data_IF_148023643962
#
_entry.id   IF_148023643962
#
_cell.length_a   1.000
_cell.length_b   1.000
_cell.length_c   1.000
_cell.angle_alpha   90.00
_cell.angle_beta   90.00
_cell.angle_gamma   90.00
#
_symmetry.space_group_name_H-M   'P 1'
#
loop_
_entity.id
_entity.type
_entity.pdbx_description
1 polymer ?
2 polymer ?
3 non-polymer ?
4 non-polymer ?
5 water ?
#
# COMPACT_ATOMS: atom_id res chain seq x y z
N UNK A 8 13.67 18.14 -11.88
CA UNK A 8 13.06 16.83 -11.41
C UNK A 8 12.83 16.74 -9.87
N UNK A 9 11.77 16.06 -9.49
CA UNK A 9 11.39 15.89 -8.12
C UNK A 9 11.81 14.55 -7.53
N UNK A 10 11.96 14.47 -6.23
CA UNK A 10 12.28 13.20 -5.59
C UNK A 10 10.95 12.53 -5.14
N UNK A 11 10.90 11.21 -5.17
CA UNK A 11 9.72 10.50 -4.66
C UNK A 11 9.47 10.87 -3.20
N UNK A 12 8.20 11.02 -2.83
CA UNK A 12 7.83 11.23 -1.41
C UNK A 12 8.39 9.98 -0.69
N UNK A 13 9.13 10.16 0.43
CA UNK A 13 9.71 9.02 1.18
C UNK A 13 8.66 8.17 1.87
N UNK A 14 8.88 6.87 1.87
CA UNK A 14 7.93 5.93 2.52
C UNK A 14 8.01 6.02 4.07
N UNK A 15 6.93 5.64 4.77
CA UNK A 15 6.93 5.55 6.22
C UNK A 15 6.06 4.33 6.46
N UNK A 16 6.28 3.71 7.61
CA UNK A 16 5.51 2.55 7.98
C UNK A 16 4.03 2.82 7.99
N UNK A 17 3.26 1.76 7.76
CA UNK A 17 1.82 1.85 7.86
C UNK A 17 1.40 1.91 9.31
N UNK A 18 2.27 1.49 10.23
CA UNK A 18 1.92 1.52 11.64
C UNK A 18 0.97 0.40 12.02
N UNK A 19 0.72 0.19 13.31
CA UNK A 19 -0.17 -0.88 13.82
C UNK A 19 -1.65 -0.74 13.57
N UNK A 20 -2.12 0.46 13.24
CA UNK A 20 -3.56 0.63 12.99
C UNK A 20 -3.90 0.82 11.51
N UNK A 21 -3.01 0.31 10.64
CA UNK A 21 -3.21 0.45 9.23
C UNK A 21 -4.63 0.01 8.81
N UNK A 22 -5.36 -0.71 9.68
CA UNK A 22 -6.74 -1.13 9.32
C UNK A 22 -7.81 -0.03 9.34
N UNK A 23 -7.59 0.96 10.17
CA UNK A 23 -8.59 2.00 10.28
C UNK A 23 -8.78 2.54 8.88
N UNK A 24 -7.69 2.80 8.19
CA UNK A 24 -7.92 3.40 6.91
C UNK A 24 -7.95 2.45 5.80
N UNK A 25 -7.36 1.26 5.92
CA UNK A 25 -7.44 0.52 4.70
C UNK A 25 -8.52 -0.54 4.72
N UNK A 26 -8.94 -0.97 5.92
CA UNK A 26 -10.02 -1.99 6.02
C UNK A 26 -10.91 -1.59 7.20
N UNK A 27 -11.56 -0.42 7.14
CA UNK A 27 -12.40 0.02 8.27
C UNK A 27 -13.33 -1.04 8.92
N UNK A 28 -13.89 -1.94 8.12
CA UNK A 28 -14.72 -3.04 8.64
C UNK A 28 -13.91 -3.92 9.66
N UNK A 29 -12.67 -4.23 9.38
CA UNK A 29 -11.92 -5.03 10.35
C UNK A 29 -11.72 -4.26 11.67
N UNK A 30 -11.86 -2.94 11.60
CA UNK A 30 -11.69 -2.11 12.79
C UNK A 30 -13.06 -1.81 13.37
N UNK A 31 -14.10 -2.35 12.75
CA UNK A 31 -15.46 -2.09 13.20
C UNK A 31 -15.90 -0.63 12.96
N UNK A 32 -15.56 -0.09 11.80
CA UNK A 32 -15.93 1.27 11.43
C UNK A 32 -16.77 1.28 10.14
N UNK A 33 -18.04 1.67 10.24
CA UNK A 33 -18.88 1.69 9.05
C UNK A 33 -19.08 3.08 8.48
N UNK A 34 -18.16 3.52 7.64
CA UNK A 34 -18.26 4.85 7.06
C UNK A 34 -18.54 4.82 5.60
N UNK A 35 -18.15 3.73 4.95
CA UNK A 35 -18.31 3.65 3.50
C UNK A 35 -19.39 2.69 3.10
N UNK A 36 -20.16 3.03 2.08
CA UNK A 36 -21.16 2.09 1.62
C UNK A 36 -20.47 0.96 0.87
N UNK A 37 -19.59 1.32 -0.05
CA UNK A 37 -18.86 0.29 -0.83
C UNK A 37 -17.43 0.11 -0.24
N UNK A 38 -17.10 -1.08 0.20
CA UNK A 38 -15.80 -1.31 0.84
C UNK A 38 -14.90 -2.20 0.05
N UNK A 39 -13.60 -1.95 0.07
CA UNK A 39 -12.67 -2.79 -0.66
C UNK A 39 -12.34 -4.02 0.17
N UNK A 40 -12.13 -5.19 -0.46
CA UNK A 40 -11.86 -6.38 0.30
C UNK A 40 -10.99 -7.43 -0.41
N UNK A 41 -10.99 -8.66 0.11
CA UNK A 41 -10.17 -9.79 -0.37
C UNK A 41 -10.83 -10.75 -1.33
N UNK A 42 -11.96 -10.35 -1.88
CA UNK A 42 -12.67 -11.20 -2.81
C UNK A 42 -12.63 -10.64 -4.22
N UNK A 43 -11.82 -11.25 -5.09
CA UNK A 43 -11.69 -10.77 -6.47
C UNK A 43 -12.62 -11.51 -7.43
N UNK A 44 -13.40 -12.46 -6.93
CA UNK A 44 -14.30 -13.22 -7.79
C UNK A 44 -15.69 -12.63 -7.79
N UNK A 45 -16.15 -12.19 -8.96
CA UNK A 45 -17.52 -11.70 -9.12
C UNK A 45 -18.26 -12.90 -9.74
N UNK A 46 -19.58 -12.85 -9.76
CA UNK A 46 -20.34 -14.01 -10.26
C UNK A 46 -20.01 -14.43 -11.68
N UNK A 47 -19.82 -13.48 -12.59
CA UNK A 47 -19.47 -13.81 -13.99
C UNK A 47 -17.99 -13.86 -14.27
N UNK A 48 -17.15 -13.81 -13.25
CA UNK A 48 -15.70 -13.81 -13.49
C UNK A 48 -15.29 -15.11 -14.13
N UNK A 49 -14.44 -15.05 -15.13
CA UNK A 49 -13.99 -16.27 -15.80
C UNK A 49 -12.77 -16.90 -15.10
N UNK A 50 -12.61 -18.21 -15.27
CA UNK A 50 -11.42 -18.86 -14.75
C UNK A 50 -11.58 -19.77 -13.58
N UNK A 51 -10.52 -20.45 -13.20
CA UNK A 51 -10.66 -21.33 -12.05
C UNK A 51 -10.44 -20.63 -10.73
N UNK A 52 -11.43 -20.79 -9.87
CA UNK A 52 -11.46 -20.24 -8.54
C UNK A 52 -10.43 -20.92 -7.68
N UNK A 53 -9.65 -20.13 -6.94
CA UNK A 53 -8.66 -20.70 -6.04
C UNK A 53 -8.70 -19.83 -4.80
N UNK A 54 -8.20 -20.38 -3.70
CA UNK A 54 -8.10 -19.63 -2.46
C UNK A 54 -6.61 -19.54 -2.18
N UNK A 55 -6.14 -18.34 -1.85
CA UNK A 55 -4.73 -18.17 -1.57
C UNK A 55 -4.63 -17.84 -0.06
N UNK A 56 -3.85 -18.58 0.67
CA UNK A 56 -3.80 -18.30 2.13
C UNK A 56 -2.44 -18.59 2.71
N UNK A 57 -2.18 -18.02 3.89
CA UNK A 57 -0.93 -18.23 4.59
C UNK A 57 -0.80 -17.32 5.80
N UNK A 58 0.40 -17.25 6.31
CA UNK A 58 0.71 -16.39 7.47
C UNK A 58 2.02 -15.66 7.14
N UNK A 59 2.27 -14.58 7.87
CA UNK A 59 3.51 -13.82 7.69
C UNK A 59 4.23 -13.95 9.02
N UNK A 60 5.49 -14.39 9.03
CA UNK A 60 6.29 -14.59 10.26
C UNK A 60 7.45 -13.58 10.39
N UNK A 61 7.70 -13.17 11.64
CA UNK A 61 8.80 -12.24 11.95
C UNK A 61 10.04 -13.06 12.17
N UNK A 62 11.13 -12.40 12.55
CA UNK A 62 12.38 -13.12 12.69
C UNK A 62 12.47 -14.11 13.83
N UNK A 63 11.50 -14.17 14.72
CA UNK A 63 11.55 -15.16 15.81
C UNK A 63 10.57 -16.27 15.46
N UNK A 64 9.97 -16.18 14.26
CA UNK A 64 9.04 -17.21 13.83
C UNK A 64 7.62 -17.01 14.30
N UNK A 65 7.31 -15.85 14.82
CA UNK A 65 5.95 -15.58 15.27
C UNK A 65 5.14 -14.88 14.17
N UNK A 66 3.85 -15.23 14.01
CA UNK A 66 3.04 -14.57 12.97
C UNK A 66 2.70 -13.13 13.29
N UNK A 67 2.64 -12.28 12.26
CA UNK A 67 2.29 -10.87 12.45
C UNK A 67 0.76 -10.87 12.44
N UNK A 68 0.16 -10.30 13.47
CA UNK A 68 -1.28 -10.24 13.54
C UNK A 68 -1.78 -8.84 13.18
N UNK A 69 -0.86 -7.98 12.77
CA UNK A 69 -1.24 -6.62 12.39
C UNK A 69 -0.83 -6.32 10.93
N UNK A 70 -0.57 -7.34 10.14
CA UNK A 70 -0.09 -7.11 8.78
C UNK A 70 -1.22 -6.85 7.76
N UNK A 71 -0.97 -6.00 6.76
CA UNK A 71 -1.95 -5.74 5.71
C UNK A 71 -1.33 -6.22 4.39
N UNK A 72 -2.09 -6.99 3.60
CA UNK A 72 -1.52 -7.53 2.35
C UNK A 72 -2.40 -7.12 1.16
N UNK A 73 -1.80 -6.83 -0.01
CA UNK A 73 -2.62 -6.57 -1.21
C UNK A 73 -2.01 -7.41 -2.30
N UNK A 74 -2.84 -7.81 -3.28
CA UNK A 74 -2.30 -8.55 -4.39
C UNK A 74 -2.79 -7.86 -5.67
N UNK A 75 -2.07 -8.09 -6.77
CA UNK A 75 -2.35 -7.50 -8.10
C UNK A 75 -2.01 -8.61 -9.08
N UNK A 76 -2.95 -8.91 -9.99
CA UNK A 76 -2.76 -10.02 -10.92
C UNK A 76 -3.59 -9.85 -12.21
N UNK A 77 -3.28 -10.68 -13.20
CA UNK A 77 -3.97 -10.63 -14.47
C UNK A 77 -5.17 -11.58 -14.41
N UNK A 78 -6.03 -11.47 -15.42
CA UNK A 78 -7.23 -12.33 -15.50
C UNK A 78 -6.84 -13.72 -15.99
N UNK A 79 -7.85 -14.52 -16.31
CA UNK A 79 -7.60 -15.89 -16.72
C UNK A 79 -6.77 -16.02 -18.03
N UNK A 80 -6.84 -15.03 -18.91
CA UNK A 80 -6.08 -15.08 -20.17
C UNK A 80 -4.77 -14.31 -20.12
N UNK A 81 -4.32 -13.94 -18.91
CA UNK A 81 -3.06 -13.22 -18.79
C UNK A 81 -3.11 -11.74 -19.20
N UNK A 82 -4.27 -11.11 -19.03
CA UNK A 82 -4.41 -9.69 -19.38
C UNK A 82 -4.79 -8.93 -18.08
N UNK A 83 -4.11 -7.80 -17.84
CA UNK A 83 -4.37 -6.96 -16.69
C UNK A 83 -5.52 -6.02 -16.95
N UNK A 84 -6.38 -5.82 -15.95
CA UNK A 84 -7.54 -4.90 -16.09
C UNK A 84 -6.97 -3.50 -15.73
N UNK A 85 -6.11 -3.03 -16.64
CA UNK A 85 -5.43 -1.74 -16.52
C UNK A 85 -5.28 -1.12 -17.91
N UNK A 86 -5.51 0.19 -17.99
CA UNK A 86 -5.30 0.91 -19.27
C UNK A 86 -3.86 0.79 -19.70
N UNK A 87 -2.94 0.44 -18.78
CA UNK A 87 -1.54 0.36 -19.17
C UNK A 87 -1.20 -0.95 -19.80
N UNK A 88 -2.13 -1.92 -19.82
CA UNK A 88 -1.82 -3.20 -20.47
C UNK A 88 -1.89 -2.91 -22.02
N UNK A 89 -0.84 -3.27 -22.73
CA UNK A 89 -0.73 -2.98 -24.16
C UNK A 89 -0.88 -4.22 -25.03
N UNK A 90 -1.46 -5.29 -24.49
CA UNK A 90 -1.58 -6.50 -25.31
C UNK A 90 -2.64 -6.43 -26.41
N UNK A 91 -3.51 -5.45 -26.37
CA UNK A 91 -4.49 -5.39 -27.45
C UNK A 91 -5.57 -6.45 -27.37
N UNK A 92 -5.57 -7.21 -26.28
CA UNK A 92 -6.59 -8.23 -26.06
C UNK A 92 -7.62 -7.71 -25.04
N UNK A 93 -8.83 -8.24 -25.11
CA UNK A 93 -9.88 -7.79 -24.21
C UNK A 93 -9.69 -8.53 -22.89
N UNK A 94 -9.82 -7.77 -21.80
CA UNK A 94 -9.68 -8.31 -20.45
C UNK A 94 -11.11 -8.77 -19.99
N UNK A 95 -11.13 -9.70 -19.04
CA UNK A 95 -12.37 -10.18 -18.44
C UNK A 95 -13.05 -8.90 -17.87
N UNK A 96 -14.24 -8.54 -18.37
CA UNK A 96 -14.85 -7.32 -17.83
C UNK A 96 -15.34 -7.39 -16.40
N UNK A 97 -15.37 -8.58 -15.82
CA UNK A 97 -15.85 -8.66 -14.45
C UNK A 97 -14.73 -9.05 -13.52
N UNK A 98 -13.64 -8.28 -13.59
CA UNK A 98 -12.45 -8.58 -12.81
C UNK A 98 -11.63 -7.31 -12.47
N UNK A 99 -11.50 -7.02 -11.18
CA UNK A 99 -10.76 -5.85 -10.73
C UNK A 99 -9.24 -6.14 -10.72
N UNK A 100 -8.85 -7.40 -10.53
CA UNK A 100 -7.45 -7.78 -10.49
C UNK A 100 -6.72 -7.45 -9.18
N UNK A 101 -7.39 -6.80 -8.26
CA UNK A 101 -6.75 -6.39 -6.98
C UNK A 101 -7.66 -6.67 -5.79
N UNK A 102 -7.00 -6.94 -4.65
CA UNK A 102 -7.72 -7.14 -3.42
C UNK A 102 -6.80 -6.78 -2.26
N UNK A 103 -7.41 -6.61 -1.10
CA UNK A 103 -6.66 -6.25 0.10
C UNK A 103 -7.24 -7.09 1.26
N UNK A 104 -6.34 -7.47 2.18
CA UNK A 104 -6.80 -8.22 3.32
C UNK A 104 -5.89 -7.99 4.53
N UNK A 105 -6.39 -8.35 5.69
CA UNK A 105 -5.56 -8.22 6.89
C UNK A 105 -5.45 -9.60 7.57
N UNK A 106 -4.42 -9.84 8.38
CA UNK A 106 -4.34 -11.12 9.03
C UNK A 106 -5.37 -11.18 10.17
N UNK A 107 -5.83 -12.37 10.52
CA UNK A 107 -6.79 -12.49 11.63
C UNK A 107 -6.05 -12.06 12.91
N UNK A 108 -6.62 -11.17 13.71
CA UNK A 108 -5.94 -10.70 14.93
C UNK A 108 -5.52 -11.81 15.91
N UNK A 109 -6.29 -12.88 15.98
CA UNK A 109 -5.92 -13.95 16.89
C UNK A 109 -4.93 -14.93 16.30
N UNK A 110 -5.25 -15.45 15.11
CA UNK A 110 -4.37 -16.45 14.50
C UNK A 110 -3.26 -15.98 13.54
N UNK A 111 -3.47 -14.87 12.83
CA UNK A 111 -2.46 -14.41 11.90
C UNK A 111 -2.69 -14.97 10.50
N UNK A 112 -3.75 -15.75 10.27
CA UNK A 112 -3.97 -16.23 8.94
C UNK A 112 -4.60 -15.14 8.07
N UNK A 113 -4.14 -15.08 6.81
CA UNK A 113 -4.75 -14.15 5.86
C UNK A 113 -5.19 -15.01 4.65
N UNK A 114 -6.13 -14.49 3.83
CA UNK A 114 -6.56 -15.22 2.66
C UNK A 114 -7.20 -14.29 1.62
N UNK A 115 -7.24 -14.79 0.39
CA UNK A 115 -7.92 -14.10 -0.70
C UNK A 115 -8.68 -15.21 -1.49
N UNK A 116 -9.79 -14.80 -2.10
CA UNK A 116 -10.58 -15.62 -3.00
C UNK A 116 -10.32 -14.98 -4.34
N UNK A 117 -9.73 -15.70 -5.29
CA UNK A 117 -9.44 -15.07 -6.56
C UNK A 117 -9.48 -16.15 -7.62
N UNK A 118 -8.85 -15.86 -8.74
CA UNK A 118 -8.79 -16.76 -9.88
C UNK A 118 -7.33 -17.05 -10.19
N UNK A 119 -7.03 -18.21 -10.76
CA UNK A 119 -5.62 -18.52 -11.10
C UNK A 119 -5.29 -17.72 -12.35
N UNK A 120 -4.28 -16.83 -12.29
CA UNK A 120 -3.97 -16.04 -13.49
C UNK A 120 -3.36 -16.75 -14.68
N UNK A 121 -3.65 -16.25 -15.88
CA UNK A 121 -3.08 -16.79 -17.11
C UNK A 121 -1.68 -16.23 -17.24
N UNK A 122 -0.85 -16.80 -18.11
CA UNK A 122 0.52 -16.35 -18.30
C UNK A 122 0.54 -14.98 -18.98
N UNK A 123 1.49 -14.14 -18.56
CA UNK A 123 1.61 -12.76 -19.05
C UNK A 123 2.96 -12.63 -19.82
N UNK A 124 3.00 -11.85 -20.91
CA UNK A 124 4.26 -11.67 -21.66
C UNK A 124 5.34 -11.08 -20.75
N UNK A 125 6.56 -11.53 -20.97
CA UNK A 125 7.73 -11.04 -20.25
C UNK A 125 8.41 -10.08 -21.20
N UNK A 126 9.56 -9.57 -20.80
CA UNK A 126 10.31 -8.67 -21.68
C UNK A 126 10.94 -9.39 -22.85
N UNK A 127 11.14 -8.66 -23.95
CA UNK A 127 11.82 -9.18 -25.15
C UNK A 127 11.32 -10.52 -25.65
N UNK A 128 10.01 -10.60 -25.87
CA UNK A 128 9.43 -11.83 -26.37
C UNK A 128 9.27 -13.01 -25.45
N UNK A 129 9.74 -12.89 -24.21
CA UNK A 129 9.60 -14.02 -23.28
C UNK A 129 8.16 -14.14 -22.70
N UNK A 130 7.91 -15.22 -21.96
CA UNK A 130 6.64 -15.46 -21.35
C UNK A 130 6.86 -15.69 -19.88
N UNK A 131 6.08 -15.00 -19.05
CA UNK A 131 6.28 -15.21 -17.62
C UNK A 131 5.37 -16.34 -17.15
N UNK A 132 5.80 -17.11 -16.15
CA UNK A 132 4.91 -18.13 -15.61
C UNK A 132 3.83 -17.38 -14.83
N UNK A 133 2.63 -18.00 -14.62
CA UNK A 133 1.47 -17.48 -13.88
C UNK A 133 2.00 -17.00 -12.51
N UNK A 134 1.57 -15.82 -12.09
CA UNK A 134 2.02 -15.32 -10.79
C UNK A 134 1.11 -14.22 -10.33
N UNK A 135 1.10 -14.01 -9.03
CA UNK A 135 0.35 -12.94 -8.40
C UNK A 135 1.41 -11.98 -7.72
N UNK A 136 1.30 -10.67 -7.90
CA UNK A 136 2.27 -9.75 -7.23
C UNK A 136 1.63 -9.40 -5.90
N UNK A 137 2.46 -9.41 -4.85
CA UNK A 137 1.98 -9.23 -3.50
C UNK A 137 2.86 -8.20 -2.77
N UNK A 138 2.21 -7.40 -1.92
CA UNK A 138 2.89 -6.37 -1.14
C UNK A 138 2.38 -6.47 0.28
N UNK A 139 3.30 -6.28 1.21
CA UNK A 139 3.06 -6.38 2.66
C UNK A 139 3.39 -5.05 3.36
N UNK A 140 2.48 -4.61 4.23
CA UNK A 140 2.66 -3.40 5.02
C UNK A 140 2.40 -3.75 6.50
N UNK A 141 3.15 -3.19 7.41
CA UNK A 141 2.92 -3.43 8.82
C UNK A 141 3.76 -2.48 9.68
N UNK A 142 3.40 -2.43 10.96
CA UNK A 142 4.16 -1.72 11.98
C UNK A 142 5.57 -2.37 11.83
N UNK A 143 6.64 -1.57 11.86
CA UNK A 143 8.00 -2.15 11.76
C UNK A 143 8.55 -2.30 10.35
N UNK A 144 7.68 -2.15 9.37
CA UNK A 144 8.08 -2.31 7.97
C UNK A 144 8.04 -0.89 7.44
N UNK A 145 9.23 -0.38 7.08
CA UNK A 145 9.35 1.03 6.69
C UNK A 145 8.89 1.33 5.28
N UNK A 146 9.05 0.32 4.41
CA UNK A 146 8.64 0.39 3.01
C UNK A 146 7.93 -0.90 2.66
N UNK A 147 6.75 -0.82 2.02
CA UNK A 147 6.02 -2.03 1.61
C UNK A 147 6.97 -3.02 0.92
N UNK A 148 6.87 -4.28 1.29
CA UNK A 148 7.72 -5.35 0.77
C UNK A 148 7.01 -6.07 -0.37
N UNK A 149 7.67 -6.07 -1.53
CA UNK A 149 7.10 -6.65 -2.76
C UNK A 149 7.63 -8.10 -2.93
N UNK A 150 6.76 -9.01 -3.34
CA UNK A 150 7.20 -10.37 -3.62
C UNK A 150 6.18 -10.88 -4.68
N UNK A 151 6.34 -12.13 -5.12
CA UNK A 151 5.45 -12.74 -6.10
C UNK A 151 5.16 -14.16 -5.61
N UNK A 152 4.01 -14.66 -6.02
CA UNK A 152 3.57 -15.99 -5.68
C UNK A 152 3.47 -16.75 -7.02
N UNK A 153 4.20 -17.85 -7.15
CA UNK A 153 4.11 -18.73 -8.32
C UNK A 153 3.36 -19.97 -7.83
N UNK A 154 3.04 -20.89 -8.74
CA UNK A 154 2.29 -22.08 -8.36
C UNK A 154 3.07 -23.35 -8.61
N UNK A 155 3.10 -24.24 -7.61
CA UNK A 155 3.89 -25.49 -7.70
C UNK A 155 3.41 -26.46 -8.79
N UNK A 156 2.18 -26.33 -9.24
CA UNK A 156 1.71 -27.19 -10.34
C UNK A 156 2.08 -26.60 -11.72
N UNK A 157 2.80 -25.47 -11.74
CA UNK A 157 3.19 -24.89 -13.01
C UNK A 157 4.69 -25.07 -13.17
N UNK A 158 5.16 -26.27 -12.86
CA UNK A 158 6.58 -26.58 -12.95
C UNK A 158 7.29 -26.22 -14.25
N UNK A 159 6.75 -26.61 -15.40
CA UNK A 159 7.41 -26.27 -16.68
C UNK A 159 7.49 -24.75 -16.91
N UNK A 160 6.40 -24.05 -16.61
CA UNK A 160 6.37 -22.58 -16.77
C UNK A 160 7.36 -21.90 -15.83
N UNK A 161 7.44 -22.38 -14.59
CA UNK A 161 8.32 -21.79 -13.59
C UNK A 161 9.77 -21.93 -14.01
N UNK A 162 10.10 -23.06 -14.62
CA UNK A 162 11.47 -23.33 -15.04
C UNK A 162 11.95 -22.34 -16.09
N UNK A 163 11.03 -21.76 -16.85
CA UNK A 163 11.31 -20.82 -17.91
C UNK A 163 10.99 -19.37 -17.52
N UNK A 164 10.60 -19.15 -16.29
CA UNK A 164 10.28 -17.77 -15.91
C UNK A 164 11.53 -16.91 -15.78
N UNK A 165 11.54 -15.74 -16.44
CA UNK A 165 12.62 -14.75 -16.47
C UNK A 165 12.96 -14.23 -15.08
N UNK A 166 11.95 -13.86 -14.31
CA UNK A 166 12.21 -13.33 -12.97
C UNK A 166 12.74 -14.41 -12.05
N UNK A 167 12.08 -15.58 -11.97
CA UNK A 167 12.62 -16.63 -11.14
C UNK A 167 14.03 -16.99 -11.53
N UNK A 168 14.35 -17.02 -12.83
CA UNK A 168 15.69 -17.40 -13.24
C UNK A 168 16.70 -16.30 -13.02
N UNK A 169 16.24 -15.11 -12.66
CA UNK A 169 17.19 -14.05 -12.45
C UNK A 169 17.63 -14.09 -10.99
N UNK A 170 17.09 -15.02 -10.20
CA UNK A 170 17.50 -15.12 -8.80
C UNK A 170 18.62 -16.13 -8.83
N UNK A 171 19.86 -15.71 -8.57
CA UNK A 171 20.99 -16.65 -8.68
C UNK A 171 21.04 -17.81 -7.69
N UNK A 172 20.53 -17.60 -6.48
CA UNK A 172 20.51 -18.63 -5.45
C UNK A 172 19.32 -19.57 -5.79
N UNK A 173 19.59 -20.68 -6.44
CA UNK A 173 18.49 -21.56 -6.83
C UNK A 173 17.62 -21.96 -5.66
N UNK A 174 18.22 -22.11 -4.51
CA UNK A 174 17.48 -22.47 -3.32
C UNK A 174 16.46 -21.39 -2.84
N UNK A 175 16.69 -20.13 -3.21
CA UNK A 175 15.79 -19.07 -2.76
C UNK A 175 14.54 -18.99 -3.66
N UNK A 176 14.65 -19.49 -4.89
CA UNK A 176 13.51 -19.46 -5.81
C UNK A 176 12.33 -20.20 -5.18
N UNK A 177 12.63 -21.28 -4.46
CA UNK A 177 11.54 -22.06 -3.90
C UNK A 177 10.70 -21.30 -2.89
N UNK A 178 11.27 -20.28 -2.24
CA UNK A 178 10.44 -19.53 -1.31
C UNK A 178 9.29 -18.84 -2.03
N UNK A 179 9.33 -18.70 -3.36
CA UNK A 179 8.25 -18.00 -4.09
C UNK A 179 7.14 -18.91 -4.69
N UNK A 180 7.21 -20.19 -4.38
CA UNK A 180 6.27 -21.19 -4.92
C UNK A 180 5.24 -21.64 -3.87
N UNK A 181 3.98 -21.31 -4.10
CA UNK A 181 2.87 -21.68 -3.22
C UNK A 181 2.54 -23.19 -3.43
N UNK A 182 2.08 -23.88 -2.39
CA UNK A 182 1.73 -25.32 -2.54
C UNK A 182 0.23 -25.55 -2.72
N UNK A 183 -0.11 -26.27 -3.78
CA UNK A 183 -1.49 -26.55 -4.11
C UNK A 183 -2.04 -27.60 -3.16
N UNK A 184 -3.24 -27.41 -2.68
CA UNK A 184 -3.90 -28.36 -1.79
C UNK A 184 -5.35 -28.39 -2.24
N UNK A 185 -6.08 -29.41 -1.84
CA UNK A 185 -7.48 -29.50 -2.23
C UNK A 185 -8.41 -29.80 -1.08
N UNK A 186 -8.85 -28.74 -0.39
CA UNK A 186 -9.78 -28.85 0.74
C UNK A 186 -11.23 -28.93 0.29
N UNK A 187 -11.80 -30.14 0.33
CA UNK A 187 -13.20 -30.37 -0.04
C UNK A 187 -13.66 -29.67 -1.29
N UNK A 188 -13.18 -30.17 -2.44
CA UNK A 188 -13.55 -29.58 -3.72
C UNK A 188 -12.86 -28.28 -4.09
N UNK A 189 -12.49 -27.47 -3.09
CA UNK A 189 -11.81 -26.19 -3.32
C UNK A 189 -10.31 -26.31 -3.51
N UNK A 190 -9.75 -25.50 -4.41
CA UNK A 190 -8.32 -25.50 -4.63
C UNK A 190 -7.76 -24.35 -3.77
N UNK A 191 -6.80 -24.72 -2.93
CA UNK A 191 -6.16 -23.80 -2.00
C UNK A 191 -4.66 -23.81 -2.29
N UNK A 192 -4.05 -22.64 -2.31
CA UNK A 192 -2.59 -22.56 -2.47
C UNK A 192 -2.06 -21.95 -1.16
N UNK A 193 -1.16 -22.65 -0.49
CA UNK A 193 -0.65 -22.15 0.79
C UNK A 193 0.61 -21.34 0.53
N UNK A 194 0.69 -20.10 0.99
CA UNK A 194 1.93 -19.33 0.75
C UNK A 194 2.30 -18.63 2.04
N UNK A 195 3.30 -19.12 2.77
CA UNK A 195 3.71 -18.49 4.00
C UNK A 195 4.87 -17.55 3.70
N UNK A 196 4.91 -16.42 4.38
CA UNK A 196 5.98 -15.46 4.12
C UNK A 196 6.87 -15.34 5.34
N UNK A 197 8.18 -15.42 5.16
CA UNK A 197 9.11 -15.32 6.27
C UNK A 197 9.91 -14.06 5.97
N UNK A 198 9.64 -13.05 6.77
CA UNK A 198 10.27 -11.78 6.57
C UNK A 198 11.76 -11.78 6.89
N UNK A 199 12.23 -12.64 7.78
CA UNK A 199 13.61 -12.54 8.18
C UNK A 199 14.13 -13.86 8.70
N UNK A 200 15.34 -14.23 8.32
CA UNK A 200 15.87 -15.47 8.89
C UNK A 200 16.03 -16.64 7.94
N UNK A 201 15.95 -17.84 8.50
CA UNK A 201 16.06 -19.02 7.68
C UNK A 201 14.85 -19.09 6.74
N UNK A 202 15.12 -19.47 5.51
CA UNK A 202 14.09 -19.57 4.51
C UNK A 202 13.37 -18.25 4.29
N UNK A 203 14.08 -17.15 4.47
CA UNK A 203 13.51 -15.81 4.26
C UNK A 203 12.93 -15.65 2.84
N UNK A 204 11.70 -15.17 2.71
CA UNK A 204 11.10 -15.01 1.39
C UNK A 204 11.88 -13.95 0.57
N UNK A 205 12.08 -14.22 -0.73
CA UNK A 205 12.72 -13.26 -1.62
C UNK A 205 11.80 -12.01 -1.74
N UNK A 206 12.37 -10.81 -1.60
CA UNK A 206 11.58 -9.61 -1.76
C UNK A 206 12.25 -8.88 -2.89
N UNK A 207 11.46 -8.19 -3.71
CA UNK A 207 11.96 -7.47 -4.87
C UNK A 207 11.93 -5.94 -4.80
N UNK A 208 12.86 -5.30 -5.52
CA UNK A 208 12.79 -3.85 -5.67
C UNK A 208 12.25 -3.77 -7.12
N UNK A 209 11.01 -3.36 -7.30
CA UNK A 209 10.40 -3.38 -8.64
C UNK A 209 10.37 -2.08 -9.42
N UNK B 4 3.39 8.67 -28.34
CA UNK B 4 4.13 8.35 -27.04
C UNK B 4 4.01 6.92 -26.56
N UNK B 5 5.13 6.17 -26.57
CA UNK B 5 5.15 4.78 -26.11
C UNK B 5 5.90 4.77 -24.76
N UNK B 6 5.23 4.30 -23.72
CA UNK B 6 5.84 4.31 -22.42
C UNK B 6 6.73 3.13 -22.13
N UNK B 7 7.80 3.40 -21.41
CA UNK B 7 8.74 2.36 -21.03
C UNK B 7 8.60 2.04 -19.53
N UNK B 8 9.69 1.78 -18.83
CA UNK B 8 9.56 1.43 -17.39
C UNK B 8 9.52 2.63 -16.44
N UNK B 9 9.12 2.42 -15.17
CA UNK B 9 9.23 3.51 -14.22
C UNK B 9 10.73 3.69 -13.92
N UNK B 10 11.14 4.92 -13.59
CA UNK B 10 12.52 5.19 -13.20
C UNK B 10 12.74 4.32 -11.94
N UNK B 11 13.97 3.90 -11.73
CA UNK B 11 14.38 3.13 -10.58
C UNK B 11 14.02 3.88 -9.26
N UNK B 12 13.63 3.16 -8.20
CA UNK B 12 13.38 3.83 -6.92
C UNK B 12 14.77 4.21 -6.40
N UNK B 13 14.94 5.44 -5.92
CA UNK B 13 16.23 5.86 -5.37
C UNK B 13 16.21 5.47 -3.90
N UNK B 14 16.84 4.36 -3.60
CA UNK B 14 16.82 3.85 -2.22
C UNK B 14 17.41 4.85 -1.22
N UNK B 15 18.30 5.75 -1.64
CA UNK B 15 18.83 6.68 -0.66
C UNK B 15 17.84 7.77 -0.29
N UNK B 16 16.68 7.83 -0.96
CA UNK B 16 15.68 8.85 -0.64
C UNK B 16 14.59 8.27 0.29
N UNK B 17 14.80 7.04 0.76
CA UNK B 17 13.85 6.34 1.59
C UNK B 17 14.52 5.74 2.82
N UNK B 18 13.72 5.41 3.83
CA UNK B 18 14.29 4.80 5.02
C UNK B 18 14.83 3.40 4.66
N UNK B 19 15.80 2.89 5.41
CA UNK B 19 16.31 1.53 5.13
C UNK B 19 15.29 0.58 5.79
N UNK B 20 15.37 -0.73 5.54
CA UNK B 20 14.44 -1.63 6.18
C UNK B 20 14.80 -1.80 7.67
N UNK B 21 16.10 -1.96 7.92
CA UNK B 21 16.56 -2.18 9.28
C UNK B 21 16.89 -0.81 9.90
N UNK B 22 16.15 -0.43 10.92
CA UNK B 22 16.38 0.88 11.55
C UNK B 22 16.23 0.63 13.07
N UNK B 23 17.32 0.26 13.73
CA UNK B 23 17.33 -0.05 15.17
C UNK B 23 16.60 0.94 16.13
N UNK B 24 16.60 2.23 15.79
CA UNK B 24 15.91 3.18 16.63
C UNK B 24 14.40 2.99 16.62
N UNK B 25 13.87 2.30 15.60
CA UNK B 25 12.42 2.05 15.53
C UNK B 25 12.46 0.54 15.84
N UNK B 26 12.28 0.19 17.12
CA UNK B 26 12.48 -1.18 17.59
C UNK B 26 11.75 -2.30 16.89
N UNK B 27 10.50 -2.07 16.52
CA UNK B 27 9.73 -3.10 15.81
C UNK B 27 10.36 -3.49 14.49
N UNK B 28 11.16 -2.63 13.88
CA UNK B 28 11.79 -3.00 12.61
C UNK B 28 12.91 -4.07 12.78
N UNK B 29 13.46 -4.21 13.99
CA UNK B 29 14.56 -5.15 14.13
C UNK B 29 14.22 -6.59 13.69
N UNK B 30 13.04 -7.06 14.02
CA UNK B 30 12.65 -8.42 13.63
C UNK B 30 11.78 -8.50 12.41
N UNK B 31 11.42 -7.34 11.86
CA UNK B 31 10.54 -7.32 10.69
C UNK B 31 11.21 -6.75 9.43
N UNK B 32 12.52 -6.86 9.39
CA UNK B 32 13.30 -6.36 8.25
C UNK B 32 14.05 -7.53 7.65
N UNK B 33 14.02 -7.70 6.31
CA UNK B 33 14.78 -8.82 5.71
C UNK B 33 16.28 -8.71 5.94
N UNK B 34 16.93 -9.85 6.09
CA UNK B 34 18.38 -9.84 6.22
C UNK B 34 18.98 -9.75 4.82
N UNK B 35 18.40 -10.45 3.84
CA UNK B 35 18.92 -10.35 2.47
C UNK B 35 18.61 -9.03 1.79
N UNK B 36 19.52 -8.64 0.89
CA UNK B 36 19.26 -7.43 0.11
C UNK B 36 18.01 -7.67 -0.84
N UNK B 37 17.28 -6.62 -1.18
CA UNK B 37 16.20 -6.80 -2.15
C UNK B 37 16.81 -7.17 -3.48
N UNK B 38 16.04 -7.94 -4.26
CA UNK B 38 16.47 -8.29 -5.61
C UNK B 38 15.77 -7.35 -6.60
N UNK B 39 16.59 -6.59 -7.34
CA UNK B 39 16.04 -5.65 -8.33
C UNK B 39 15.73 -6.40 -9.60
N UNK B 40 14.58 -6.10 -10.20
CA UNK B 40 14.27 -6.75 -11.44
C UNK B 40 13.94 -5.70 -12.49
N UNK B 41 14.06 -6.09 -13.75
CA UNK B 41 13.67 -5.19 -14.84
C UNK B 41 12.11 -5.31 -14.92
N UNK B 42 11.41 -4.19 -15.16
CA UNK B 42 9.94 -4.21 -15.15
C UNK B 42 9.29 -4.88 -16.35
N UNK B 43 8.14 -5.47 -16.07
CA UNK B 43 7.27 -6.12 -17.02
C UNK B 43 5.89 -5.51 -16.90
N UNK B 44 4.97 -5.98 -17.74
CA UNK B 44 3.58 -5.52 -17.67
C UNK B 44 3.05 -5.60 -16.22
N UNK B 45 3.52 -6.56 -15.45
CA UNK B 45 3.04 -6.71 -14.08
C UNK B 45 3.34 -5.53 -13.21
N UNK B 46 4.47 -4.88 -13.44
CA UNK B 46 4.86 -3.82 -12.57
C UNK B 46 4.38 -2.45 -13.05
N UNK B 47 4.08 -2.33 -14.33
CA UNK B 47 3.67 -1.01 -14.84
C UNK B 47 2.17 -0.85 -14.92
N UNK B 48 1.41 -1.88 -14.51
CA UNK B 48 -0.06 -1.80 -14.56
C UNK B 48 -0.59 -1.68 -13.11
N UNK B 49 -1.83 -1.31 -12.96
CA UNK B 49 -2.46 -1.15 -11.65
C UNK B 49 -3.96 -1.10 -11.87
N UNK B 50 -4.75 -1.37 -10.81
CA UNK B 50 -6.20 -1.33 -10.95
C UNK B 50 -6.83 0.03 -11.14
N UNK B 51 -8.10 0.03 -11.56
CA UNK B 51 -8.85 1.27 -11.70
C UNK B 51 -10.03 1.21 -10.76
N UNK B 52 -10.29 2.27 -10.01
CA UNK B 52 -11.41 2.31 -9.07
C UNK B 52 -12.43 3.31 -9.61
N UNK B 53 -13.72 3.01 -9.52
CA UNK B 53 -14.67 3.95 -10.11
C UNK B 53 -15.28 4.95 -9.17
N UNK B 54 -15.30 6.18 -9.66
CA UNK B 54 -15.81 7.32 -8.94
C UNK B 54 -17.25 7.07 -8.46
N UNK B 55 -18.02 6.35 -9.25
CA UNK B 55 -19.40 6.02 -8.88
C UNK B 55 -19.61 5.33 -7.55
N UNK B 56 -18.61 4.56 -7.10
CA UNK B 56 -18.74 3.84 -5.84
C UNK B 56 -18.33 4.67 -4.59
N UNK B 57 -17.93 5.92 -4.76
CA UNK B 57 -17.52 6.74 -3.60
C UNK B 57 -18.72 7.48 -3.01
N UNK B 58 -18.87 7.53 -1.69
CA UNK B 58 -19.97 8.27 -1.11
C UNK B 58 -19.65 9.74 -1.09
N UNK B 59 -20.66 10.60 -0.91
CA UNK B 59 -20.53 12.06 -0.86
C UNK B 59 -19.65 12.62 0.28
N UNK B 60 -19.58 11.90 1.39
CA UNK B 60 -18.78 12.35 2.52
C UNK B 60 -17.52 11.52 2.70
N UNK B 61 -17.11 10.77 1.68
CA UNK B 61 -15.92 9.93 1.87
C UNK B 61 -14.64 10.76 2.15
N UNK B 62 -14.57 12.01 1.68
CA UNK B 62 -13.40 12.83 1.95
C UNK B 62 -13.72 13.83 3.04
N UNK B 63 -14.77 13.59 3.81
CA UNK B 63 -15.11 14.57 4.88
C UNK B 63 -15.10 13.88 6.22
N UNK B 64 -13.92 13.86 6.84
CA UNK B 64 -13.77 13.14 8.12
C UNK B 64 -14.47 13.84 9.27
N UNK B 65 -14.85 15.08 9.07
CA UNK B 65 -15.58 15.78 10.12
C UNK B 65 -17.04 15.20 10.18
N UNK B 66 -17.65 14.96 9.01
CA UNK B 66 -19.03 14.48 8.95
C UNK B 66 -19.31 13.01 8.62
N UNK B 67 -18.34 12.28 8.05
CA UNK B 67 -18.67 10.94 7.62
C UNK B 67 -18.93 9.92 8.71
N UNK B 68 -18.69 10.29 9.94
CA UNK B 68 -18.98 9.40 11.02
C UNK B 68 -19.74 10.17 12.12
N UNK B 69 -20.19 11.37 11.84
CA UNK B 69 -20.88 12.12 12.89
C UNK B 69 -22.28 11.53 13.11
N UNK B 70 -22.66 11.25 14.35
CA UNK B 70 -23.99 10.68 14.68
C UNK B 70 -24.87 11.72 15.39
N UNK B 71 -24.50 12.10 16.61
CA UNK B 71 -25.25 13.08 17.41
C UNK B 71 -24.80 14.51 17.30
N UNK B 72 -23.58 14.72 16.82
CA UNK B 72 -23.10 16.09 16.73
C UNK B 72 -21.80 16.08 15.97
N UNK B 73 -21.08 17.20 16.05
CA UNK B 73 -19.79 17.31 15.37
C UNK B 73 -18.66 16.76 16.26
N UNK B 74 -17.54 16.31 15.65
CA UNK B 74 -16.44 15.81 16.49
C UNK B 74 -15.80 17.04 17.16
N UNK B 75 -15.08 16.79 18.26
CA UNK B 75 -14.41 17.88 18.99
C UNK B 75 -13.00 17.96 18.41
N UNK B 76 -12.50 19.18 18.23
CA UNK B 76 -11.16 19.33 17.72
C UNK B 76 -11.03 20.43 16.69
N UNK B 77 -9.79 20.61 16.19
CA UNK B 77 -9.52 21.70 15.25
C UNK B 77 -9.91 21.34 13.81
N UNK B 78 -10.85 22.10 13.24
CA UNK B 78 -11.33 21.92 11.89
C UNK B 78 -10.22 22.35 10.89
N UNK B 79 -9.77 21.42 10.06
CA UNK B 79 -8.71 21.74 9.07
C UNK B 79 -9.02 21.05 7.75
N UNK B 80 -8.67 21.77 6.69
CA UNK B 80 -8.79 21.29 5.32
C UNK B 80 -7.35 20.99 4.84
N UNK B 81 -7.17 19.86 4.18
CA UNK B 81 -5.84 19.53 3.65
C UNK B 81 -6.00 19.35 2.13
N UNK B 82 -5.13 19.97 1.36
CA UNK B 82 -5.23 19.82 -0.10
C UNK B 82 -3.87 19.89 -0.68
N UNK B 83 -3.78 19.51 -1.96
CA UNK B 83 -2.50 19.55 -2.64
C UNK B 83 -2.59 18.84 -3.97
N UNK B 84 -1.43 18.56 -4.51
CA UNK B 84 -1.35 17.89 -5.81
C UNK B 84 -0.48 16.68 -5.75
N UNK B 85 -0.81 15.70 -6.58
CA UNK B 85 -0.05 14.45 -6.67
C UNK B 85 0.53 14.50 -8.10
N UNK B 86 1.85 14.35 -8.21
CA UNK B 86 2.49 14.38 -9.51
C UNK B 86 3.53 13.30 -9.55
N UNK B 87 4.08 13.00 -10.72
CA UNK B 87 5.12 11.99 -10.75
C UNK B 87 6.47 12.75 -10.74
N UNK B 88 7.57 12.02 -10.68
CA UNK B 88 8.87 12.68 -10.55
C UNK B 88 9.31 13.62 -11.68
N UNK B 89 8.69 13.46 -12.84
CA UNK B 89 8.95 14.32 -13.97
C UNK B 89 7.92 15.47 -14.00
N UNK B 90 7.18 15.64 -12.89
CA UNK B 90 6.21 16.73 -12.82
C UNK B 90 4.87 16.55 -13.51
N UNK B 91 4.54 15.37 -14.02
CA UNK B 91 3.27 15.21 -14.66
C UNK B 91 2.17 14.92 -13.64
N UNK B 92 0.98 15.48 -13.80
CA UNK B 92 -0.10 15.20 -12.83
C UNK B 92 -0.47 13.70 -12.82
N UNK B 93 -0.89 13.20 -11.66
CA UNK B 93 -1.29 11.81 -11.50
C UNK B 93 -2.84 11.91 -11.40
N UNK B 94 -3.51 11.42 -12.43
CA UNK B 94 -4.95 11.56 -12.51
C UNK B 94 -5.67 10.32 -12.05
N UNK B 95 -6.74 10.56 -11.29
CA UNK B 95 -7.60 9.48 -10.81
C UNK B 95 -6.88 8.45 -9.95
N UNK B 96 -5.94 8.91 -9.15
CA UNK B 96 -5.26 8.02 -8.23
C UNK B 96 -6.15 7.88 -6.96
N UNK B 97 -6.13 6.69 -6.35
CA UNK B 97 -6.91 6.44 -5.13
C UNK B 97 -6.06 6.88 -3.93
N UNK B 98 -6.55 7.86 -3.20
CA UNK B 98 -5.85 8.34 -2.00
C UNK B 98 -6.68 7.97 -0.77
N UNK B 99 -6.09 7.19 0.14
CA UNK B 99 -6.76 6.81 1.38
C UNK B 99 -6.01 7.36 2.59
N UNK B 100 -6.75 7.87 3.59
CA UNK B 100 -6.09 8.44 4.78
C UNK B 100 -6.68 7.88 6.08
N UNK B 101 -5.89 7.91 7.15
CA UNK B 101 -6.40 7.44 8.43
C UNK B 101 -5.60 8.12 9.48
N UNK B 102 -6.20 8.29 10.67
CA UNK B 102 -5.56 9.05 11.71
C UNK B 102 -6.29 8.86 13.01
N UNK B 103 -5.66 9.38 14.05
CA UNK B 103 -6.23 9.43 15.40
C UNK B 103 -7.18 10.62 15.57
N UNK B 104 -7.88 10.66 16.71
CA UNK B 104 -8.76 11.84 16.89
C UNK B 104 -7.99 12.98 17.57
N UNK B 105 -8.73 13.97 18.03
CA UNK B 105 -8.11 15.14 18.66
C UNK B 105 -7.32 14.85 19.94
N UNK B 106 -7.66 13.74 20.62
CA UNK B 106 -6.97 13.32 21.82
C UNK B 106 -5.74 12.49 21.52
N UNK B 107 -5.53 12.11 20.25
CA UNK B 107 -4.40 11.24 19.95
C UNK B 107 -4.89 9.78 20.15
N UNK B 108 -6.19 9.54 20.08
CA UNK B 108 -6.75 8.21 20.26
C UNK B 108 -7.29 7.64 18.94
N UNK B 109 -6.88 6.41 18.62
CA UNK B 109 -7.32 5.72 17.43
C UNK B 109 -8.53 4.89 17.74
N UNK B 110 -9.45 4.83 16.77
CA UNK B 110 -10.65 4.03 16.95
C UNK B 110 -10.22 2.65 16.39
N UNK B 111 -9.52 1.91 17.25
CA UNK B 111 -8.97 0.61 16.88
C UNK B 111 -9.03 -0.22 18.12
N UNK B 112 -9.38 -1.49 17.95
CA UNK B 112 -9.47 -2.36 19.12
C UNK B 112 -8.20 -2.33 20.00
N UNK B 113 -7.03 -2.43 19.36
CA UNK B 113 -5.75 -2.47 20.07
C UNK B 113 -5.21 -1.14 20.71
N UNK B 114 -5.99 -0.06 20.72
CA UNK B 114 -5.50 1.20 21.29
C UNK B 114 -6.09 1.45 22.66
N UNK B 115 -5.25 1.33 23.70
CA UNK B 115 -5.70 1.54 25.06
C UNK B 115 -5.28 2.87 25.68
N UNK B 116 -4.84 3.83 24.86
CA UNK B 116 -4.44 5.11 25.42
C UNK B 116 -5.59 5.79 26.18
N UNK B 117 -5.25 6.49 27.24
CA UNK B 117 -6.26 7.19 28.02
C UNK B 117 -6.87 8.43 27.33
N UNK B 118 -6.28 8.92 26.23
CA UNK B 118 -6.86 10.05 25.54
C UNK B 118 -8.30 9.67 25.19
N UNK B 119 -9.23 10.59 25.37
CA UNK B 119 -10.66 10.26 25.16
C UNK B 119 -11.06 9.99 23.73
N UNK B 120 -11.97 9.03 23.58
CA UNK B 120 -12.52 8.65 22.30
C UNK B 120 -13.59 9.68 21.97
N UNK B 121 -13.86 9.90 20.67
CA UNK B 121 -14.86 10.89 20.26
C UNK B 121 -15.94 10.09 19.54
N UNK B 122 -17.16 9.95 20.13
CA UNK B 122 -18.21 9.18 19.46
C UNK B 122 -18.58 9.71 18.09
N UNK B 123 -18.18 10.95 17.76
CA UNK B 123 -18.56 11.49 16.45
C UNK B 123 -17.45 11.55 15.40
N UNK B 124 -16.31 10.89 15.68
CA UNK B 124 -15.18 10.84 14.77
C UNK B 124 -14.76 9.39 14.46
N UNK B 125 -14.54 9.08 13.17
CA UNK B 125 -14.15 7.75 12.71
C UNK B 125 -12.64 7.75 12.45
N UNK B 126 -12.17 8.70 11.65
CA UNK B 126 -10.75 8.77 11.34
C UNK B 126 -10.25 8.17 10.03
N UNK B 127 -11.13 7.91 9.07
CA UNK B 127 -10.68 7.41 7.77
C UNK B 127 -11.48 8.09 6.65
N UNK B 128 -10.84 8.25 5.49
CA UNK B 128 -11.43 8.92 4.34
C UNK B 128 -10.70 8.46 3.08
N UNK B 129 -11.22 8.84 1.93
CA UNK B 129 -10.58 8.46 0.68
C UNK B 129 -11.11 9.43 -0.36
N UNK B 130 -10.43 9.52 -1.51
CA UNK B 130 -10.83 10.41 -2.59
C UNK B 130 -9.99 9.96 -3.81
N UNK B 131 -10.39 10.43 -4.99
CA UNK B 131 -9.65 10.17 -6.20
C UNK B 131 -9.07 11.53 -6.60
N UNK B 132 -7.83 11.57 -7.09
CA UNK B 132 -7.28 12.84 -7.57
C UNK B 132 -8.01 13.21 -8.88
N UNK B 133 -8.08 14.52 -9.17
CA UNK B 133 -8.76 14.91 -10.38
C UNK B 133 -7.78 14.91 -11.54
N UNK B 134 -8.16 15.54 -12.64
CA UNK B 134 -7.29 15.60 -13.82
C UNK B 134 -6.05 16.40 -13.72
N UNK B 135 -6.00 17.27 -12.71
CA UNK B 135 -4.84 18.10 -12.47
C UNK B 135 -4.01 17.45 -11.38
N UNK B 136 -4.47 16.31 -10.88
CA UNK B 136 -3.74 15.63 -9.84
C UNK B 136 -4.09 16.23 -8.46
N UNK B 137 -5.14 17.08 -8.41
CA UNK B 137 -5.51 17.75 -7.16
C UNK B 137 -6.37 16.87 -6.21
N UNK B 138 -6.19 16.99 -4.91
CA UNK B 138 -7.07 16.29 -3.95
C UNK B 138 -7.37 17.25 -2.80
N UNK B 139 -8.49 17.03 -2.13
CA UNK B 139 -8.83 17.85 -0.98
C UNK B 139 -9.70 17.02 -0.03
N UNK B 140 -9.45 17.11 1.27
CA UNK B 140 -10.28 16.45 2.22
C UNK B 140 -10.37 17.39 3.48
N UNK B 141 -11.31 17.12 4.37
CA UNK B 141 -11.48 17.94 5.58
C UNK B 141 -11.43 16.94 6.73
N UNK B 142 -10.86 17.36 7.84
CA UNK B 142 -10.73 16.55 9.01
C UNK B 142 -10.55 17.36 10.29
N UNK B 143 -10.28 16.64 11.40
CA UNK B 143 -10.01 17.23 12.71
C UNK B 143 -8.49 17.02 12.88
N UNK B 144 -7.75 18.05 13.31
CA UNK B 144 -6.30 17.84 13.44
C UNK B 144 -6.07 16.77 14.53
N UNK B 145 -5.29 15.68 14.22
CA UNK B 145 -5.07 14.65 15.25
C UNK B 145 -4.10 15.09 16.35
N UNK B 146 -4.28 14.54 17.54
CA UNK B 146 -3.33 14.90 18.58
C UNK B 146 -2.14 13.94 18.50
N UNK B 147 -1.01 14.33 19.07
CA UNK B 147 0.21 13.51 19.10
C UNK B 147 -0.17 12.19 19.86
N UNK B 148 0.53 11.11 19.54
CA UNK B 148 0.21 9.79 20.05
C UNK B 148 1.40 9.15 20.82
N UNK B 149 1.26 8.85 22.12
CA UNK B 149 2.34 8.22 22.90
C UNK B 149 2.30 6.72 22.52
N UNK B 150 3.47 6.11 22.39
CA UNK B 150 3.54 4.69 22.07
C UNK B 150 4.77 4.09 22.71
N UNK B 151 4.83 2.77 22.72
CA UNK B 151 6.00 2.14 23.35
C UNK B 151 7.12 1.71 22.39
N UNK B 152 8.17 2.53 22.30
CA UNK B 152 9.36 2.24 21.50
C UNK B 152 10.32 2.35 22.69
N UNK B 153 10.75 3.56 23.01
CA UNK B 153 11.40 3.79 24.29
C UNK B 153 10.12 4.06 25.10
N UNK B 154 10.19 4.04 26.42
CA UNK B 154 8.95 4.12 27.18
C UNK B 154 8.14 5.44 27.02
N UNK B 155 8.83 6.57 26.80
CA UNK B 155 8.17 7.88 26.70
C UNK B 155 8.24 8.39 25.26
N UNK B 156 7.94 7.53 24.28
CA UNK B 156 8.01 7.95 22.85
C UNK B 156 6.67 8.61 22.48
N UNK B 157 6.72 9.65 21.67
CA UNK B 157 5.49 10.34 21.28
C UNK B 157 5.58 10.64 19.76
N UNK B 158 4.54 10.23 19.03
CA UNK B 158 4.50 10.57 17.61
C UNK B 158 4.00 12.01 17.50
N UNK B 159 4.51 12.76 16.53
CA UNK B 159 4.07 14.13 16.30
C UNK B 159 2.63 13.92 15.75
N UNK B 160 1.82 14.97 15.68
CA UNK B 160 0.53 14.82 15.08
C UNK B 160 0.77 14.32 13.66
N UNK B 161 -0.03 13.40 13.19
CA UNK B 161 0.21 12.96 11.81
C UNK B 161 -0.99 12.28 11.21
N UNK B 162 -0.99 12.23 9.89
CA UNK B 162 -2.07 11.58 9.12
C UNK B 162 -1.40 10.59 8.17
N UNK B 163 -1.86 9.35 8.20
CA UNK B 163 -1.35 8.29 7.34
C UNK B 163 -2.05 8.40 5.97
N UNK B 164 -1.32 8.10 4.90
CA UNK B 164 -1.96 8.16 3.60
C UNK B 164 -1.35 7.04 2.77
N UNK B 165 -2.11 6.64 1.75
CA UNK B 165 -1.78 5.53 0.84
C UNK B 165 -2.23 5.94 -0.54
N UNK B 166 -1.42 5.62 -1.56
CA UNK B 166 -1.76 5.91 -2.97
C UNK B 166 -1.65 4.65 -3.83
N UNK B 167 -2.69 4.46 -4.64
CA UNK B 167 -2.68 3.40 -5.65
C UNK B 167 -2.98 4.27 -6.90
N UNK B 168 -2.01 4.31 -7.80
CA UNK B 168 -2.11 5.17 -8.97
C UNK B 168 -2.06 4.41 -10.34
N UNK B 169 -1.14 4.78 -11.23
CA UNK B 169 -1.11 4.10 -12.55
C UNK B 169 -0.30 2.82 -12.67
N UNK B 170 0.76 2.69 -11.91
CA UNK B 170 1.54 1.48 -11.98
C UNK B 170 1.78 0.91 -10.60
N UNK B 171 1.82 -0.42 -10.50
CA UNK B 171 2.03 -1.11 -9.25
C UNK B 171 3.37 -0.65 -8.63
N UNK B 172 4.34 -0.35 -9.48
CA UNK B 172 5.63 0.16 -9.02
C UNK B 172 5.52 1.50 -8.23
N UNK B 173 4.46 2.29 -8.48
CA UNK B 173 4.27 3.55 -7.73
C UNK B 173 3.60 3.35 -6.36
N UNK B 174 3.15 2.12 -6.04
CA UNK B 174 2.46 1.85 -4.76
C UNK B 174 3.23 2.47 -3.57
N UNK B 175 2.53 3.24 -2.74
CA UNK B 175 3.21 3.96 -1.66
C UNK B 175 2.31 4.28 -0.46
N UNK B 176 2.87 4.07 0.73
CA UNK B 176 2.19 4.40 1.96
C UNK B 176 3.16 5.26 2.75
N UNK B 177 2.68 6.34 3.37
CA UNK B 177 3.57 7.21 4.12
C UNK B 177 2.70 7.98 5.14
N UNK B 178 3.26 9.06 5.71
CA UNK B 178 2.58 9.84 6.74
C UNK B 178 3.03 11.27 6.56
N UNK B 179 2.16 12.26 6.79
CA UNK B 179 2.63 13.64 6.70
C UNK B 179 2.37 14.28 8.06
N UNK B 180 3.13 15.36 8.33
CA UNK B 180 3.13 16.06 9.63
C UNK B 180 2.71 17.53 9.41
N UNK B 181 2.61 18.29 10.50
CA UNK B 181 2.13 19.67 10.42
C UNK B 181 3.21 20.66 10.79
N UNK B 182 3.37 21.65 9.93
CA UNK B 182 4.38 22.67 10.09
C UNK B 182 4.46 23.14 11.51
N UNK B 183 5.67 23.22 12.04
CA UNK B 183 5.85 23.73 13.38
C UNK B 183 5.82 22.73 14.53
N UNK B 184 5.22 21.54 14.38
CA UNK B 184 5.14 20.57 15.48
C UNK B 184 6.56 20.26 16.04
N UNK B 185 6.80 20.58 17.29
CA UNK B 185 8.12 20.31 17.89
C UNK B 185 8.50 18.81 18.00
N UNK B 186 7.55 17.89 18.02
CA UNK B 186 7.85 16.44 18.14
C UNK B 186 8.46 15.91 16.85
N UNK B 187 8.35 16.67 15.75
CA UNK B 187 8.92 16.25 14.44
C UNK B 187 10.41 16.01 14.61
N UNK B 188 11.07 16.85 15.42
CA UNK B 188 12.51 16.70 15.61
C UNK B 188 13.00 15.53 16.43
N UNK B 189 12.10 14.88 17.15
CA UNK B 189 12.43 13.78 18.06
C UNK B 189 11.95 12.44 17.65
N UNK B 190 11.07 12.38 16.64
CA UNK B 190 10.50 11.09 16.24
C UNK B 190 11.42 10.08 15.59
N UNK B 191 11.54 8.89 16.21
CA UNK B 191 12.44 7.87 15.62
C UNK B 191 11.94 7.36 14.24
N UNK B 192 10.63 7.39 14.06
CA UNK B 192 10.05 6.95 12.81
C UNK B 192 10.38 7.91 11.67
N UNK B 193 10.34 9.22 11.94
CA UNK B 193 10.65 10.18 10.89
C UNK B 193 12.17 10.15 10.66
N UNK B 194 12.93 9.87 11.71
CA UNK B 194 14.39 9.82 11.56
C UNK B 194 14.95 8.59 10.83
N UNK B 195 14.13 7.59 10.50
CA UNK B 195 14.56 6.46 9.71
C UNK B 195 14.85 7.04 8.30
N UNK B 196 14.26 8.18 7.94
CA UNK B 196 14.54 8.77 6.60
C UNK B 196 15.97 9.40 6.72
N UNK B 197 16.90 8.95 5.89
CA UNK B 197 18.25 9.50 6.01
C UNK B 197 18.53 10.97 5.76
N UNK B 198 17.85 11.62 4.82
CA UNK B 198 18.21 12.99 4.57
C UNK B 198 17.20 13.99 5.07
N UNK B 199 17.73 15.13 5.47
CA UNK B 199 16.92 16.21 5.96
C UNK B 199 15.90 16.72 4.95
N UNK B 200 16.31 16.83 3.69
CA UNK B 200 15.39 17.38 2.68
C UNK B 200 14.20 16.44 2.48
N UNK B 201 14.47 15.14 2.59
CA UNK B 201 13.35 14.19 2.49
C UNK B 201 12.43 14.22 3.73
N UNK B 202 12.98 14.44 4.94
CA UNK B 202 12.11 14.53 6.10
C UNK B 202 11.19 15.75 5.93
N UNK B 203 11.74 16.79 5.32
CA UNK B 203 10.93 17.97 5.09
C UNK B 203 9.89 17.78 4.05
N UNK B 204 10.07 16.83 3.15
CA UNK B 204 9.05 16.60 2.13
C UNK B 204 7.77 16.01 2.76
N UNK B 205 7.81 15.60 4.03
CA UNK B 205 6.57 15.09 4.60
C UNK B 205 5.86 16.12 5.50
N UNK B 206 6.22 17.41 5.42
CA UNK B 206 5.58 18.35 6.37
C UNK B 206 4.57 19.19 5.60
N UNK B 207 3.33 19.13 6.00
CA UNK B 207 2.29 19.94 5.32
C UNK B 207 2.46 21.39 5.83
N UNK B 208 2.36 22.34 4.90
CA UNK B 208 2.53 23.76 5.18
C UNK B 208 1.23 24.51 5.45
N UNK B 209 1.24 25.37 6.45
CA UNK B 209 0.07 26.20 6.73
C UNK B 209 -0.25 27.02 5.46
N UNK B 210 -1.52 27.10 5.05
CA UNK B 210 -1.86 27.80 3.77
C UNK B 210 -2.84 28.85 4.22
N UNK B 211 -2.34 29.95 4.72
CA UNK B 211 -3.22 30.93 5.34
C UNK B 211 -4.26 31.63 4.44
N UNK B 212 -3.92 31.88 3.19
CA UNK B 212 -4.89 32.51 2.30
C UNK B 212 -6.07 31.58 2.02
N UNK B 213 -5.88 30.26 2.22
CA UNK B 213 -6.98 29.33 2.02
C UNK B 213 -7.77 28.94 3.29
N UNK B 214 -7.51 29.59 4.41
CA UNK B 214 -8.29 29.38 5.62
C UNK B 214 -9.73 29.86 5.29
N UNK B 215 -10.76 29.29 5.89
CA UNK B 215 -12.12 29.76 5.63
C UNK B 215 -12.53 30.40 6.92
N UNK B 216 -12.78 31.71 6.82
CA UNK B 216 -13.09 32.52 7.98
C UNK B 216 -14.13 31.92 8.87
N UNK B 217 -13.90 32.00 10.19
CA UNK B 217 -14.83 31.49 11.21
C UNK B 217 -15.25 30.08 10.94
N UNK B 218 -14.38 29.33 10.28
CA UNK B 218 -14.72 27.96 9.98
C UNK B 218 -13.56 26.98 10.10
N UNK B 219 -12.62 26.99 9.14
CA UNK B 219 -11.50 26.02 9.15
C UNK B 219 -10.14 26.58 8.73
N UNK B 220 -9.05 25.98 9.22
CA UNK B 220 -7.73 26.36 8.76
C UNK B 220 -7.41 25.43 7.59
N UNK B 221 -6.26 25.63 6.95
CA UNK B 221 -5.90 24.88 5.76
C UNK B 221 -4.38 24.59 5.70
N UNK B 222 -4.04 23.34 5.31
CA UNK B 222 -2.67 22.91 5.10
C UNK B 222 -2.53 22.42 3.66
N UNK B 223 -1.38 22.74 3.07
CA UNK B 223 -1.03 22.39 1.68
C UNK B 223 0.03 21.29 1.74
N UNK B 224 -0.22 20.22 1.00
CA UNK B 224 0.71 19.10 1.01
C UNK B 224 0.72 18.40 -0.33
N UNK B 225 1.86 18.46 -1.03
CA UNK B 225 1.93 17.79 -2.33
C UNK B 225 2.70 16.44 -2.18
N UNK B 226 2.41 15.50 -3.08
CA UNK B 226 2.99 14.14 -3.09
C UNK B 226 3.59 13.85 -4.46
N UNK B 227 4.77 13.21 -4.47
CA UNK B 227 5.45 12.87 -5.70
C UNK B 227 5.63 11.35 -5.80
N UNK B 228 5.17 10.78 -6.93
CA UNK B 228 5.29 9.34 -7.14
C UNK B 228 6.35 9.08 -8.20
N UNK B 229 6.71 7.83 -8.38
CA UNK B 229 7.68 7.49 -9.42
C UNK B 229 7.05 7.81 -10.74
N UNK B 230 7.90 8.14 -11.70
CA UNK B 230 7.42 8.50 -13.03
C UNK B 230 7.92 7.55 -14.09
N UNK B 231 7.10 7.33 -15.11
CA UNK B 231 7.52 6.50 -16.25
C UNK B 231 8.38 7.25 -17.28
N UNK B 232 9.35 6.57 -17.87
CA UNK B 232 10.14 7.14 -18.96
C UNK B 232 9.44 6.81 -20.30
N UNK B 233 9.68 7.61 -21.33
CA UNK B 233 9.10 7.33 -22.67
C UNK B 233 10.13 6.59 -23.48
N UNK B 234 9.68 5.73 -24.42
CA UNK B 234 10.60 4.96 -25.23
C UNK B 234 10.64 5.53 -26.64
N UNK B 235 11.84 5.71 -27.20
CA UNK B 235 11.94 6.22 -28.56
C UNK B 235 12.68 5.30 -29.52
N UNK B 236 13.27 4.26 -28.99
CA UNK B 236 14.00 3.30 -29.80
C UNK B 236 13.40 1.91 -29.54
N UNK B 237 14.18 0.89 -29.22
CA UNK B 237 13.57 -0.43 -28.97
C UNK B 237 12.56 -0.42 -27.79
N UNK B 238 11.53 -1.23 -27.92
CA UNK B 238 10.56 -1.33 -26.85
C UNK B 238 10.62 -2.73 -26.30
N UNK B 239 11.48 -2.94 -25.30
CA UNK B 239 11.67 -4.24 -24.69
C UNK B 239 10.66 -4.68 -23.65
N UNK B 240 9.76 -3.80 -23.23
CA UNK B 240 8.79 -4.12 -22.18
C UNK B 240 8.06 -5.42 -22.44
N UNK B 241 7.79 -5.67 -23.72
CA UNK B 241 7.08 -6.83 -24.19
C UNK B 241 7.89 -7.48 -25.32
X LIG C 1 -0.17 6.68 13.52
X LIG D 1 2.48 3.78 16.77
X LIG D 1 2.57 4.93 16.00
X LIG D 1 1.55 5.29 15.15
X LIG D 1 1.66 6.43 14.38
X LIG D 1 0.42 4.50 15.06
X LIG D 1 -0.61 4.87 14.21
X LIG D 1 0.32 3.36 15.83
X LIG D 1 1.34 3.00 16.68
X LIG E 1 -15.00 1.14 -3.62
X LIG E 1 -15.19 -0.10 -4.19
X LIG E 1 -14.87 -0.30 -5.51
X LIG E 1 -15.07 -1.55 -6.08
X LIG E 1 -14.35 0.73 -6.27
X LIG E 1 -14.03 0.53 -7.60
X LIG E 1 -14.16 1.97 -5.69
X LIG E 1 -14.48 2.17 -4.36
#
# INVERSE_FOLDING_TARGET
>A
MNGWNFQELKETPSQTGGPYVHIGLLPKQANIEVFEHNLDNNLVQDNTQGQRIRLEGQVFDGLGLPLRDVLIEIWQADTNGVYPSQADTQGKQVDPNFLGWGRTGADFGTGFWSFNTIKPGAVPGRKGSTQAPHISLIIFAHGINIGLHTRVYFDDEAEANAKDPVLNSIEWATRRQTLVAKREERDGEVVYRFDIRIQGENETVFFDI
>B
MSQIIWGAYAQRNTEDHPPAYAPGYKTSVLRSPKNALISIAETLSEVTAPHFSADKFGPKDNDLILNYAKDGLPIGERVIVHGYVRDQFGRPVKNALVEVWQANASGRYRHPNDQYIGAMDPNFGGCGRMLTDDNGYYVFRTIKPGPYPWRNRINEWRPAHIHFSLIADGWAQRLISQFYFEGDTLIDSCPILKTIPSEQQRRALIALEDKSNFIEADSRCYRFDITLRGRRATYFENDLT
>C hetero
1 FE FE
>D hetero
1 CAQ C1 C2 C3 O3 C4 O4 C5 C6
>E hetero
1 CAQ C1 C2 C3 O3 C4 O4 C5 C6
#
